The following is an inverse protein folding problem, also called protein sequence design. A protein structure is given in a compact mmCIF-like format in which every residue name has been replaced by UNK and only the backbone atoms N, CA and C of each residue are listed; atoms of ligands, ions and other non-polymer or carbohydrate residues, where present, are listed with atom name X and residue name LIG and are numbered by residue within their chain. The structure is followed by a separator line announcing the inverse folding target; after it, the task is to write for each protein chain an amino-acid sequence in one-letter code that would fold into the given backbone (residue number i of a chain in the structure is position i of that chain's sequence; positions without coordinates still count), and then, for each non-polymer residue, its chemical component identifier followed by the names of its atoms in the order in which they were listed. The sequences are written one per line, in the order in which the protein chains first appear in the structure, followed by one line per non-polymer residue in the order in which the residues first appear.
data_IF_345613521068
#
_entry.id   IF_345613521068
#
_cell.length_a   1.000
_cell.length_b   1.000
_cell.length_c   1.000
_cell.angle_alpha   90.00
_cell.angle_beta   90.00
_cell.angle_gamma   90.00
#
_symmetry.space_group_name_H-M   'P 1'
#
loop_
_entity.id
_entity.type
_entity.pdbx_description
1 polymer ?
#
# COMPACT_ATOMS: atom_id res chain seq x y z
N UNK A 1 -10.06 4.13 15.33
CA UNK A 1 -8.73 3.82 16.44
C UNK A 1 -7.84 2.36 16.16
N UNK A 2 -8.77 1.56 16.87
CA UNK A 2 -9.03 0.23 16.87
C UNK A 2 -7.96 -0.51 15.53
N UNK A 3 -8.76 0.34 14.59
CA UNK A 3 -8.38 -0.64 12.88
C UNK A 3 -6.79 -0.70 13.30
N UNK A 4 -6.74 0.68 13.10
CA UNK A 4 -4.82 0.97 13.10
C UNK A 4 -4.19 -0.17 14.45
N UNK A 5 -4.27 0.10 15.25
CA UNK A 5 -3.61 -0.40 16.47
C UNK A 5 -3.65 -1.75 16.07
N UNK A 6 -4.35 -2.41 15.19
CA UNK A 6 -5.16 -3.87 14.95
C UNK A 6 -4.32 -3.97 13.91
N UNK A 7 -4.17 -3.29 13.00
CA UNK A 7 -2.73 -3.13 11.62
C UNK A 7 -1.77 -3.67 12.04
N UNK A 8 -0.88 -2.22 12.88
CA UNK A 8 0.05 -2.31 13.29
C UNK A 8 0.97 -3.37 14.47
N UNK A 9 -0.14 -3.66 15.42
CA UNK A 9 0.04 -4.83 16.07
C UNK A 9 0.26 -5.97 15.87
N UNK A 10 -0.82 -6.53 14.21
CA UNK A 10 -0.38 -7.43 13.37
C UNK A 10 0.86 -7.57 12.83
N UNK A 11 1.03 -6.32 11.97
CA UNK A 11 2.31 -6.45 11.58
C UNK A 11 3.56 -6.61 12.25
N UNK A 12 3.49 -5.59 13.38
CA UNK A 12 4.98 -5.58 14.39
C UNK A 12 4.83 -7.13 15.11
N UNK A 13 3.86 -8.50 15.16
CA UNK A 13 4.59 -9.52 14.92
C UNK A 13 5.33 -10.44 13.88
N UNK A 14 5.20 -9.84 12.46
CA UNK A 14 6.55 -10.78 12.29
C UNK A 14 7.60 -9.81 12.23
N UNK A 15 7.99 -8.50 12.85
CA UNK A 15 9.01 -8.43 13.05
C UNK A 15 9.91 -9.35 14.08
N UNK A 16 9.55 -9.83 15.05
CA UNK A 16 9.78 -10.95 15.78
C UNK A 16 10.58 -11.97 15.32
N UNK A 17 11.48 -12.43 15.98
CA UNK A 17 12.84 -13.78 15.53
C UNK A 17 11.79 -15.47 15.47
N UNK A 18 10.87 -15.80 14.57
CA UNK A 18 10.31 -17.04 14.60
C UNK A 18 11.08 -17.58 13.49
N UNK A 19 10.69 -19.07 13.76
CA UNK A 19 10.90 -20.21 12.52
C UNK A 19 10.46 -19.58 11.06
N UNK A 20 11.31 -19.46 10.11
CA UNK A 20 10.87 -19.54 8.65
C UNK A 20 9.59 -20.21 7.92
N UNK A 21 9.32 -21.15 8.95
CA UNK A 21 7.95 -21.73 8.22
C UNK A 21 6.70 -20.69 9.05
N UNK A 22 6.75 -20.63 10.19
CA UNK A 22 5.97 -19.92 10.97
C UNK A 22 5.75 -18.15 10.72
N UNK A 23 6.99 -17.61 10.30
CA UNK A 23 7.14 -16.34 9.71
C UNK A 23 6.40 -16.36 8.04
N UNK A 24 6.75 -17.34 7.25
CA UNK A 24 5.70 -17.25 6.66
C UNK A 24 4.43 -17.62 6.41
N UNK A 25 3.96 -18.11 7.52
CA UNK A 25 2.27 -19.08 8.00
C UNK A 25 1.78 -17.10 8.48
N UNK A 26 2.36 -16.40 8.97
CA UNK A 26 1.84 -15.21 9.73
C UNK A 26 1.85 -13.85 8.20
N UNK A 27 3.07 -13.96 7.71
CA UNK A 27 2.26 -13.25 6.19
C UNK A 27 1.45 -13.37 5.39
N UNK A 28 0.90 -15.03 5.32
CA UNK A 28 -0.07 -15.57 4.71
C UNK A 28 -1.56 -14.84 5.71
N UNK A 29 -0.95 -15.45 6.48
CA UNK A 29 -2.62 -14.76 7.81
C UNK A 29 -2.80 -13.21 7.34
N UNK A 30 -1.82 -12.32 7.42
CA UNK A 30 -1.76 -10.72 7.51
C UNK A 30 -2.17 -10.58 6.03
N UNK A 31 -1.99 -11.14 5.12
CA UNK A 31 -2.47 -10.86 3.36
C UNK A 31 -3.94 -11.07 3.41
N UNK A 32 -4.38 -12.13 4.18
CA UNK A 32 -6.11 -12.38 4.15
C UNK A 32 -6.32 -11.88 4.87
N UNK A 33 -5.68 -11.47 5.77
CA UNK A 33 -6.64 -10.09 6.85
C UNK A 33 -6.68 -9.03 5.88
N UNK A 34 -5.90 -8.58 5.30
CA UNK A 34 -5.80 -6.95 4.81
C UNK A 34 -6.73 -7.10 3.76
N UNK A 35 -6.67 -8.35 3.12
CA UNK A 35 -7.47 -8.76 1.98
C UNK A 35 -8.99 -8.84 2.10
N UNK A 36 -9.49 -9.28 3.93
CA UNK A 36 -10.92 -9.20 3.87
C UNK A 36 -10.94 -7.81 3.87
N UNK A 37 -10.07 -6.86 4.64
CA UNK A 37 -10.59 -5.35 5.20
C UNK A 37 -10.79 -4.74 3.98
N UNK A 38 -10.24 -5.10 3.11
CA UNK A 38 -10.47 -4.13 1.54
C UNK A 38 -11.60 -4.26 0.87
N UNK A 39 -12.26 -5.86 0.83
CA UNK A 39 -13.10 -6.55 0.39
C UNK A 39 -14.42 -5.78 1.14
N UNK A 40 -14.32 -5.59 2.67
CA UNK A 40 -15.52 -4.91 3.76
C UNK A 40 -15.45 -3.85 3.54
N UNK A 41 -14.46 -3.17 2.63
CA UNK A 41 -14.26 -1.37 2.41
C UNK A 41 -14.38 -1.07 4.13
N UNK A 42 -14.20 -1.72 4.78
CA UNK A 42 -13.21 -1.71 6.49
C UNK A 42 -12.17 -0.81 6.44
N UNK A 43 -11.33 -1.03 5.59
CA UNK A 43 -10.22 -0.09 5.48
C UNK A 43 -10.37 1.65 4.47
N UNK A 44 -11.24 1.56 4.01
CA UNK A 44 -11.81 2.60 3.10
C UNK A 44 -12.79 3.48 4.27
N UNK A 45 -12.85 2.72 5.13
CA UNK A 45 -14.31 4.05 6.06
C UNK A 45 -13.33 4.14 7.63
N UNK A 46 -11.81 3.69 7.82
CA UNK A 46 -11.28 3.59 8.79
C UNK A 46 -9.87 4.75 8.40
N UNK A 47 -9.42 4.66 6.91
CA UNK A 47 -8.30 5.08 6.28
C UNK A 47 -8.82 6.92 6.03
N UNK A 48 -9.43 7.61 6.60
CA UNK A 48 -9.89 8.81 6.61
C UNK A 48 -8.38 9.94 6.48
N UNK A 49 -7.28 9.49 6.78
CA UNK A 49 -6.22 10.46 7.21
C UNK A 49 -5.24 10.11 6.23
N UNK A 50 -4.87 11.02 5.44
CA UNK A 50 -3.62 10.90 4.77
C UNK A 50 -2.32 10.24 5.60
N UNK A 51 -2.51 10.80 6.25
CA UNK A 51 -1.45 10.71 7.85
C UNK A 51 -1.39 8.73 8.12
N UNK A 52 -1.93 7.80 7.56
CA UNK A 52 -1.69 7.05 8.16
C UNK A 52 -0.59 5.79 7.77
N UNK A 53 -0.23 6.49 6.72
CA UNK A 53 1.15 5.84 5.84
C UNK A 53 2.09 6.43 6.82
N UNK A 54 1.90 7.71 7.52
CA UNK A 54 3.16 8.27 8.29
C UNK A 54 3.31 7.04 9.91
N UNK A 55 2.34 6.40 9.94
CA UNK A 55 2.62 5.10 11.23
C UNK A 55 2.92 3.97 10.85
N UNK A 56 3.51 3.49 9.18
CA UNK A 56 3.98 2.19 8.51
C UNK A 56 5.49 2.79 7.83
N UNK A 57 5.99 1.66 8.52
CA UNK A 57 7.72 1.84 7.92
C UNK A 57 6.89 0.80 6.60
N UNK A 58 7.59 1.49 5.45
CA UNK A 58 7.63 0.63 4.69
C UNK A 58 8.55 -0.62 4.20
N UNK A 59 9.60 -0.38 5.20
CA UNK A 59 10.09 -2.23 4.60
C UNK A 59 9.91 -3.09 5.61
N UNK A 60 9.43 -2.35 7.06
CA UNK A 60 8.74 -3.60 8.28
C UNK A 60 7.30 -4.26 7.90
N UNK A 61 6.90 -3.27 7.38
CA UNK A 61 5.03 -3.10 7.47
C UNK A 61 4.90 -3.13 6.00
N UNK A 62 5.32 -3.80 5.09
CA UNK A 62 5.15 -4.04 3.35
C UNK A 62 3.99 -4.01 3.26
N UNK A 63 3.36 -5.26 3.80
CA UNK A 63 2.18 -5.67 3.79
C UNK A 63 1.21 -4.85 3.92
N UNK A 64 0.98 -4.00 5.37
CA UNK A 64 0.07 -3.50 5.55
C UNK A 64 0.35 -1.91 4.89
N UNK A 65 1.69 -1.36 4.62
CA UNK A 65 1.83 -0.24 3.64
C UNK A 65 1.15 -0.46 2.23
N UNK A 66 1.37 -1.55 1.53
CA UNK A 66 0.66 -1.61 0.41
C UNK A 66 -0.91 -1.31 0.06
N UNK A 67 -1.70 -2.07 1.31
CA UNK A 67 -2.78 -2.30 1.06
C UNK A 67 -3.62 -0.91 1.76
N UNK A 68 -2.61 -0.24 2.54
CA UNK A 68 -3.55 1.28 3.06
C UNK A 68 -3.00 2.57 1.91
N UNK A 69 -2.14 2.34 1.22
CA UNK A 69 -1.36 2.73 -0.17
C UNK A 69 -2.20 2.48 -0.84
N UNK A 70 -2.69 1.29 -1.41
CA UNK A 70 -3.89 0.92 -2.78
C UNK A 70 -4.56 1.58 -2.54
N UNK A 71 -5.77 1.23 -0.97
CA UNK A 71 -6.77 2.42 -0.73
C UNK A 71 -7.10 3.65 -0.87
N UNK A 72 -5.68 4.43 -0.74
CA UNK A 72 -5.72 5.90 -0.58
C UNK A 72 -5.48 5.71 -1.96
N UNK A 73 -4.92 5.43 -3.00
CA UNK A 73 -4.82 5.51 -4.71
C UNK A 73 -6.05 5.46 -5.36
N UNK A 74 -6.69 4.61 -4.67
CA UNK A 74 -8.16 3.95 -5.47
C UNK A 74 -9.24 4.98 -4.99
N UNK A 75 -9.07 5.73 -3.60
CA UNK A 75 -9.81 7.07 -3.26
C UNK A 75 -9.46 8.27 -4.00
N UNK A 76 -8.17 8.43 -4.27
CA UNK A 76 -7.94 9.95 -4.67
C UNK A 76 -8.50 9.34 -6.68
N UNK A 77 -8.40 8.29 -6.73
CA UNK A 77 -8.99 7.71 -8.73
C UNK A 77 -10.52 8.31 -8.55
N UNK A 78 -11.24 7.67 -7.49
CA UNK A 78 -12.25 7.99 -7.17
C UNK A 78 -13.09 9.49 -7.28
N UNK A 79 -12.36 10.30 -6.35
CA UNK A 79 -12.71 11.48 -5.84
C UNK A 79 -12.47 12.60 -7.20
N UNK A 80 -11.37 11.80 -7.94
CA UNK A 80 -10.62 12.96 -9.40
C UNK A 80 -11.78 12.49 -10.18
N UNK A 81 -12.50 11.22 -10.26
CA UNK A 81 -12.85 10.70 -12.00
C UNK A 81 -12.11 10.38 -12.70
N UNK A 82 -10.76 10.10 -12.16
CA UNK A 82 -10.01 9.71 -13.01
C UNK A 82 -8.66 8.93 -12.46
N UNK A 83 -8.49 7.62 -13.29
CA UNK A 83 -7.26 7.22 -13.42
C UNK A 83 -6.20 7.45 -12.84
N UNK A 84 -5.64 8.33 -13.05
CA UNK A 84 -4.18 9.20 -12.22
C UNK A 84 -4.44 10.67 -12.18
N UNK A 85 -5.17 10.59 -11.01
CA UNK A 85 -5.53 11.99 -10.01
C UNK A 85 -3.96 12.55 -10.07
N UNK A 86 -4.02 13.85 -9.41
CA UNK A 86 -2.77 14.51 -9.34
C UNK A 86 -2.05 14.27 -8.38
N UNK A 87 -2.26 13.54 -7.55
CA UNK A 87 -1.43 12.65 -6.03
C UNK A 87 -0.53 11.84 -6.62
N UNK A 88 -1.58 10.86 -7.53
CA UNK A 88 -0.22 9.96 -7.87
C UNK A 88 0.59 9.78 -9.30
N UNK A 89 0.12 11.44 -10.07
CA UNK A 89 1.46 11.73 -11.04
C UNK A 89 2.57 12.09 -10.41
N UNK A 90 4.06 12.29 -11.04
CA UNK A 90 5.31 13.04 -10.35
C UNK A 90 5.44 14.31 -10.04
N UNK A 91 5.76 13.99 -8.47
CA UNK A 91 5.72 15.18 -7.59
C UNK A 91 4.29 15.32 -7.13
N UNK A 92 3.45 14.85 -7.19
CA UNK A 92 2.41 13.82 -6.39
C UNK A 92 2.87 13.27 -4.56
N UNK A 93 1.78 13.75 -3.53
CA UNK A 93 2.12 13.19 -2.55
C UNK A 93 1.93 11.32 -2.55
N UNK A 94 1.11 11.24 -3.37
CA UNK A 94 0.54 9.06 -3.30
C UNK A 94 1.99 8.97 -3.94
N UNK A 95 2.84 9.86 -4.85
CA UNK A 95 3.79 9.53 -6.17
C UNK A 95 5.09 9.38 -4.97
N UNK A 96 4.70 10.28 -3.91
CA UNK A 96 6.15 10.22 -3.48
C UNK A 96 6.47 9.07 -2.28
N UNK A 97 4.98 8.86 -1.61
CA UNK A 97 5.25 7.21 -0.91
C UNK A 97 4.96 6.11 -1.53
N UNK A 98 4.52 5.69 -3.03
CA UNK A 98 4.83 4.45 -4.02
C UNK A 98 5.86 5.06 -4.37
N UNK A 99 6.68 6.15 -4.56
CA UNK A 99 8.33 5.67 -5.15
C UNK A 99 9.30 5.41 -3.73
N UNK A 100 8.69 5.55 -2.52
CA UNK A 100 9.39 5.29 -1.16
C UNK A 100 9.69 4.29 -1.10
N UNK A 101 8.11 3.24 -1.19
CA UNK A 101 7.55 1.98 -1.16
C UNK A 101 8.36 1.15 -2.35
N UNK A 102 8.23 1.51 -3.36
CA UNK A 102 9.18 0.61 -4.29
C UNK A 102 10.56 0.22 -4.12
N UNK A 103 11.19 1.35 -3.27
CA UNK A 103 12.22 1.43 -2.88
C UNK A 103 13.32 0.74 -1.70
N UNK A 104 12.15 0.40 -0.64
CA UNK A 104 12.69 -0.02 0.32
C UNK A 104 11.93 -1.89 0.49
N UNK A 105 10.25 -2.02 0.00
CA UNK A 105 10.03 -2.78 0.50
C UNK A 105 10.82 -3.98 0.54
N UNK A 106 10.16 -5.11 1.58
CA UNK A 106 10.60 -6.71 1.96
C UNK A 106 9.90 -7.00 0.78
N UNK A 107 10.88 -7.73 0.14
CA UNK A 107 10.41 -8.73 -0.58
C UNK A 107 9.79 -9.90 -0.04
N UNK A 108 10.23 -10.49 0.78
CA UNK A 108 9.83 -11.79 1.64
C UNK A 108 7.89 -11.34 1.87
N UNK A 109 7.62 -10.54 1.62
CA UNK A 109 6.52 -9.95 2.16
C UNK A 109 5.83 -9.72 1.32
N UNK A 110 6.34 -8.84 0.25
CA UNK A 110 5.49 -8.48 -1.14
C UNK A 110 5.66 -9.66 -2.26
N UNK A 111 6.04 -10.96 -1.86
CA UNK A 111 5.83 -11.86 -2.46
C UNK A 111 4.85 -12.79 -2.28
N UNK A 112 4.11 -12.47 -1.54
CA UNK A 112 2.62 -13.38 -1.06
C UNK A 112 1.53 -12.06 -1.42
N UNK A 113 1.72 -10.82 -1.88
CA UNK A 113 0.80 -10.07 -2.01
C UNK A 113 1.16 -9.28 -3.59
N UNK A 114 1.45 -10.43 -4.34
CA UNK A 114 2.10 -9.86 -5.98
C UNK A 114 1.20 -9.36 -6.62
N UNK A 115 -0.23 -9.80 -6.59
CA UNK A 115 -1.22 -9.02 -7.09
C UNK A 115 -1.33 -7.87 -6.85
N UNK A 116 -1.94 -7.42 -5.77
CA UNK A 116 -2.18 -6.08 -4.90
C UNK A 116 -0.68 -5.06 -5.37
N UNK A 117 0.18 -5.61 -5.38
CA UNK A 117 1.68 -4.78 -5.85
C UNK A 117 1.86 -4.60 -7.61
N UNK A 118 1.06 -5.94 -8.45
CA UNK A 118 1.02 -5.34 -9.98
C UNK A 118 0.57 -4.25 -10.06
N UNK A 119 -0.62 -4.30 -9.75
CA UNK A 119 -1.94 -3.22 -9.77
C UNK A 119 -1.40 -1.68 -9.20
N UNK A 120 -0.50 -1.89 -8.16
CA UNK A 120 -0.04 -0.55 -7.92
C UNK A 120 1.14 0.01 -9.40
N UNK A 121 1.89 -0.63 -9.52
CA UNK A 121 2.88 -0.63 -10.60
C UNK A 121 2.24 -0.34 -11.80
N UNK A 122 0.87 -0.84 -12.05
CA UNK A 122 0.16 -0.79 -13.45
C UNK A 122 0.00 0.98 -13.35
N UNK A 123 -0.63 1.37 -12.47
CA UNK A 123 -1.16 2.85 -12.19
C UNK A 123 -0.24 3.70 -12.04
N UNK A 124 1.03 3.29 -11.51
CA UNK A 124 2.16 4.06 -11.20
C UNK A 124 3.00 4.18 -12.83
N UNK A 125 2.82 3.39 -13.71
CA UNK A 125 3.37 3.23 -14.64
C UNK A 125 2.65 4.38 -16.05
N UNK A 126 1.11 4.16 -15.48
CA UNK A 126 0.34 4.74 -16.20
C UNK A 126 0.41 6.15 -15.79
N UNK A 127 0.49 6.94 -14.96
CA UNK A 127 0.84 7.87 -14.37
C UNK A 127 2.22 8.58 -14.89
N UNK A 128 3.11 7.82 -14.92
CA UNK A 128 4.61 8.27 -15.33
C UNK A 128 4.44 8.73 -16.96
N UNK A 129 3.50 7.64 -18.06
CA UNK A 129 3.33 7.62 -19.11
C UNK A 129 2.18 9.39 -19.48
N UNK A 130 1.09 9.18 -18.34
CA UNK A 130 0.69 10.04 -18.94
C UNK A 130 1.60 11.58 -18.48
N UNK A 131 2.17 11.97 -17.65
CA UNK A 131 2.97 13.07 -17.24
C UNK A 131 3.88 13.14 -18.35
N UNK A 132 4.50 11.87 -18.91
CA UNK A 132 5.95 12.55 -19.74
C UNK A 132 5.21 12.76 -21.40
N UNK A 133 3.93 12.00 -21.41
CA UNK A 133 2.73 12.70 -22.54
C UNK A 133 2.59 14.52 -22.62
N UNK A 134 2.13 14.71 -21.37
CA UNK A 134 1.47 16.00 -21.05
C UNK A 134 2.81 17.11 -21.31
N UNK A 135 4.47 16.74 -20.84
CA UNK A 135 4.95 17.72 -21.14
C UNK A 135 5.81 17.75 -21.94
N UNK A 136 5.16 18.45 -23.59
CA UNK A 136 5.85 18.83 -24.50
C UNK A 136 6.98 19.63 -24.45
N UNK A 137 8.22 19.29 -24.88
CA UNK A 137 9.94 19.92 -24.50
C UNK A 137 9.28 21.17 -25.44
#
# INVERSE_FOLDING_TARGET
MALISDLLSASAHLQTSMPSDEYERRIRELVDYCKRLSSTKTLDTSIHEESFLDYLDPSNDSIAYLFVLGVQVQRAQELSGNNCPADIRPGGKLWARTAQFLTRFDRIQVRHNGKEWRQLLEIVAQASQAASKASPL
#
